data_IF_996041059087
#
_entry.id   IF_996041059087
#
_cell.length_a   1.000
_cell.length_b   1.000
_cell.length_c   1.000
_cell.angle_alpha   90.00
_cell.angle_beta   90.00
_cell.angle_gamma   90.00
#
_symmetry.space_group_name_H-M   'P 1'
#
loop_
_entity.id
_entity.type
_entity.pdbx_description
1 polymer ?
#
# COMPACT_ATOMS: atom_id res chain seq x y z
N UNK A 1 6.91 11.35 81.30
CA UNK A 1 6.67 10.89 79.80
C UNK A 1 7.73 10.59 79.49
N UNK A 2 7.78 9.30 78.94
CA UNK A 2 9.26 9.02 78.07
C UNK A 2 8.99 9.46 76.53
N UNK A 3 9.93 10.64 76.25
CA UNK A 3 10.35 11.65 74.95
C UNK A 3 10.86 10.52 73.66
N UNK A 4 11.41 9.41 74.35
CA UNK A 4 11.31 8.26 73.19
C UNK A 4 10.17 7.80 72.65
N UNK A 5 8.93 7.64 73.11
CA UNK A 5 8.39 6.73 72.97
C UNK A 5 7.56 7.96 71.95
N UNK A 6 7.34 9.20 72.06
CA UNK A 6 6.95 10.13 71.28
C UNK A 6 7.40 10.39 69.92
N UNK A 7 8.46 10.58 69.69
CA UNK A 7 9.60 10.71 68.89
C UNK A 7 9.23 9.11 67.94
N UNK A 8 9.30 7.98 68.09
CA UNK A 8 8.88 6.52 67.65
C UNK A 8 7.64 6.67 66.87
N UNK A 9 6.67 7.09 68.10
CA UNK A 9 5.28 7.40 67.15
C UNK A 9 5.25 8.52 66.12
N UNK A 10 5.74 9.48 65.97
CA UNK A 10 6.00 10.73 64.79
C UNK A 10 6.24 9.90 63.96
N UNK A 11 7.98 9.53 63.92
CA UNK A 11 8.32 8.79 62.61
C UNK A 11 7.80 8.06 62.19
N UNK A 12 7.01 6.95 62.79
CA UNK A 12 6.20 6.14 62.13
C UNK A 12 5.12 6.79 61.17
N UNK A 13 4.06 7.72 61.99
CA UNK A 13 3.25 8.34 60.95
C UNK A 13 3.84 9.27 59.56
N UNK A 14 4.99 10.01 59.89
CA UNK A 14 5.19 10.22 58.97
C UNK A 14 5.92 9.23 57.95
N UNK A 15 6.29 8.52 57.92
CA UNK A 15 6.69 7.08 56.79
C UNK A 15 5.26 6.99 56.31
N UNK A 16 4.10 6.80 57.43
CA UNK A 16 2.99 6.59 56.65
C UNK A 16 2.51 7.44 55.66
N UNK A 17 2.48 9.03 55.93
CA UNK A 17 1.92 9.65 55.24
C UNK A 17 2.55 10.44 53.82
N UNK A 18 4.40 9.64 54.19
CA UNK A 18 5.34 9.69 52.79
C UNK A 18 4.61 8.45 51.64
N UNK A 19 5.03 7.39 51.93
CA UNK A 19 4.98 6.17 51.82
C UNK A 19 3.16 6.26 50.54
N UNK A 20 2.53 6.52 51.55
CA UNK A 20 1.35 6.39 50.33
C UNK A 20 1.16 6.84 49.44
N UNK A 21 1.49 8.42 49.21
CA UNK A 21 1.47 9.26 48.20
C UNK A 21 2.23 8.27 47.17
N UNK A 22 3.89 8.40 47.12
CA UNK A 22 4.41 7.10 46.73
C UNK A 22 4.37 6.62 46.06
N UNK A 23 3.63 5.09 46.55
CA UNK A 23 2.47 4.39 45.97
C UNK A 23 1.66 4.55 45.48
N UNK A 24 0.77 5.38 45.30
CA UNK A 24 -0.24 5.84 44.16
C UNK A 24 0.51 6.60 42.52
N UNK A 25 1.72 7.12 43.11
CA UNK A 25 2.10 7.83 41.98
C UNK A 25 3.00 6.47 40.99
N UNK A 26 3.25 6.10 41.53
CA UNK A 26 4.17 4.58 40.74
C UNK A 26 3.27 4.10 40.18
N UNK A 27 1.96 3.38 41.00
CA UNK A 27 0.85 2.43 40.59
C UNK A 27 0.00 3.31 39.56
N UNK A 28 0.07 4.66 39.78
CA UNK A 28 -0.23 5.49 37.92
C UNK A 28 0.73 5.50 37.03
N UNK A 29 1.85 5.48 36.81
CA UNK A 29 2.81 5.28 36.29
C UNK A 29 2.83 4.15 35.21
N UNK A 30 2.60 2.89 36.50
CA UNK A 30 2.84 1.65 35.87
C UNK A 30 1.39 1.67 35.16
N UNK A 31 0.20 2.04 35.41
CA UNK A 31 -0.83 1.56 34.45
C UNK A 31 -0.73 2.56 33.37
N UNK A 32 -0.11 4.28 33.21
CA UNK A 32 -0.31 4.53 32.37
C UNK A 32 0.35 4.22 31.09
N UNK A 33 1.62 3.77 31.82
CA UNK A 33 2.45 3.02 30.93
C UNK A 33 2.10 1.68 30.26
N UNK A 34 1.41 1.04 30.53
CA UNK A 34 0.44 0.15 30.10
C UNK A 34 -0.39 0.32 29.02
N UNK A 35 -0.97 1.15 29.41
CA UNK A 35 -2.25 2.00 28.29
C UNK A 35 -1.40 2.23 26.96
N UNK A 36 -0.02 3.10 27.19
CA UNK A 36 0.57 2.91 25.92
C UNK A 36 0.72 2.25 24.80
N UNK A 37 0.63 0.50 25.28
CA UNK A 37 1.53 -0.23 24.74
C UNK A 37 0.99 -1.55 23.36
N UNK A 38 -0.47 -0.49 23.83
CA UNK A 38 -1.68 -1.14 22.70
C UNK A 38 -1.71 -0.76 21.63
N UNK A 39 0.16 -0.83 21.08
CA UNK A 39 0.33 -0.89 19.36
C UNK A 39 -0.81 -2.00 18.79
N UNK A 40 -1.69 -1.92 17.96
CA UNK A 40 -2.40 -2.62 17.61
C UNK A 40 -1.53 -4.09 17.25
N UNK A 41 -1.67 -5.12 17.37
CA UNK A 41 -1.02 -6.27 16.32
C UNK A 41 -2.05 -6.04 15.61
N UNK A 42 -1.49 -5.23 14.24
CA UNK A 42 -2.19 -5.07 12.97
C UNK A 42 -2.01 -6.85 12.25
N UNK A 43 -2.48 -7.35 12.19
CA UNK A 43 -2.08 -8.30 11.37
C UNK A 43 -1.24 -8.59 9.92
N UNK A 44 -0.66 -9.25 10.24
CA UNK A 44 0.98 -9.00 9.00
C UNK A 44 0.50 -9.18 7.56
N UNK A 45 0.22 -8.00 6.42
CA UNK A 45 -0.09 -8.02 5.32
C UNK A 45 -0.02 -9.31 4.98
N UNK A 46 -0.75 -10.48 4.12
CA UNK A 46 -1.23 -11.40 3.59
C UNK A 46 -0.34 -11.56 2.12
N UNK A 47 0.83 -12.34 1.88
CA UNK A 47 1.22 -12.69 0.46
C UNK A 47 0.38 -12.93 -0.24
N UNK A 48 -0.41 -11.97 -1.70
CA UNK A 48 -0.72 -11.84 -2.72
C UNK A 48 -0.50 -12.54 -3.83
N UNK A 49 1.02 -11.87 -4.21
CA UNK A 49 2.06 -12.19 -5.02
C UNK A 49 3.56 -11.89 -4.82
N UNK A 50 4.35 -12.97 -5.41
CA UNK A 50 5.65 -12.58 -5.33
C UNK A 50 6.52 -12.54 -6.45
N UNK A 51 6.93 -11.93 -6.94
CA UNK A 51 7.25 -12.17 -9.00
C UNK A 51 8.82 -11.18 -8.52
N UNK A 52 9.84 -11.91 -9.54
CA UNK A 52 11.03 -11.76 -9.79
C UNK A 52 11.34 -10.47 -10.56
N UNK A 53 11.72 -9.08 -9.87
CA UNK A 53 12.01 -8.10 -10.78
C UNK A 53 12.85 -8.66 -12.24
N UNK A 54 11.96 -8.09 -13.26
CA UNK A 54 12.96 -8.24 -14.18
C UNK A 54 13.91 -6.93 -14.77
N UNK A 55 15.35 -7.50 -15.77
CA UNK A 55 16.38 -6.70 -15.84
C UNK A 55 15.80 -6.20 -17.26
N UNK A 56 15.91 -5.20 -17.88
CA UNK A 56 16.03 -4.27 -18.99
C UNK A 56 16.92 -3.80 -19.49
N UNK A 57 17.24 -3.85 -20.46
CA UNK A 57 18.63 -2.92 -21.15
C UNK A 57 18.38 -1.86 -21.63
N UNK A 58 18.74 -0.37 -21.20
CA UNK A 58 18.49 1.16 -21.77
C UNK A 58 19.52 1.24 -22.36
N UNK A 59 19.47 2.12 -23.82
CA UNK A 59 20.77 2.38 -24.41
C UNK A 59 21.37 3.08 -23.57
N UNK A 60 20.72 4.53 -23.23
CA UNK A 60 22.03 5.03 -22.13
C UNK A 60 22.32 4.68 -21.11
N UNK A 61 21.49 4.04 -20.32
CA UNK A 61 21.73 3.89 -19.00
C UNK A 61 22.15 2.47 -18.23
N UNK A 62 21.99 1.60 -19.09
CA UNK A 62 22.32 -0.06 -18.91
C UNK A 62 21.40 -0.64 -18.10
N UNK A 63 21.63 -1.76 -17.88
CA UNK A 63 21.17 -2.66 -16.80
C UNK A 63 19.89 -1.91 -15.72
N UNK A 64 18.19 -2.01 -15.94
CA UNK A 64 17.73 -1.65 -14.64
C UNK A 64 16.82 -2.94 -14.39
N UNK A 65 16.35 -2.30 -13.50
CA UNK A 65 15.27 -3.18 -12.96
C UNK A 65 14.00 -2.83 -12.75
N UNK A 66 13.09 -3.36 -13.84
CA UNK A 66 11.87 -2.66 -13.80
C UNK A 66 10.47 -3.58 -13.30
N UNK A 67 9.84 -3.03 -12.18
CA UNK A 67 8.52 -3.67 -11.52
C UNK A 67 7.39 -3.82 -12.74
N UNK A 68 7.95 -5.01 -13.25
CA UNK A 68 7.31 -5.46 -14.83
C UNK A 68 6.38 -6.49 -14.10
N UNK A 69 4.94 -6.74 -13.69
CA UNK A 69 4.26 -7.81 -13.90
C UNK A 69 3.74 -8.65 -15.03
N UNK A 70 3.41 -10.04 -15.05
CA UNK A 70 2.12 -10.57 -15.67
C UNK A 70 0.86 -10.49 -15.44
N UNK A 71 -0.40 -10.33 -15.23
CA UNK A 71 -1.62 -10.67 -15.17
C UNK A 71 -2.54 -10.88 -15.80
N UNK A 72 -3.28 -11.64 -15.26
CA UNK A 72 -4.86 -12.47 -16.34
C UNK A 72 -5.77 -11.11 -16.28
N UNK A 73 -5.93 -10.39 -17.56
CA UNK A 73 -7.34 -9.23 -17.60
C UNK A 73 -8.16 -10.28 -18.19
N UNK A 74 -9.25 -10.02 -17.62
CA UNK A 74 -10.55 -10.94 -18.05
C UNK A 74 -11.28 -9.61 -19.20
N UNK A 75 -11.59 -11.00 -20.41
CA UNK A 75 -11.29 -10.56 -21.54
C UNK A 75 -12.83 -11.09 -21.93
N UNK A 76 -13.61 -10.97 -23.15
CA UNK A 76 -14.43 -11.41 -23.79
C UNK A 76 -14.48 -12.57 -24.35
N UNK A 77 -13.16 -13.06 -24.49
CA UNK A 77 -13.20 -15.11 -24.26
C UNK A 77 -12.16 -15.63 -23.58
N UNK A 78 -12.22 -14.45 -22.08
CA UNK A 78 -11.45 -15.80 -21.20
C UNK A 78 -10.41 -14.28 -21.12
N UNK A 79 -9.37 -15.50 -20.01
CA UNK A 79 -8.31 -14.25 -19.10
C UNK A 79 -6.88 -14.13 -20.55
N UNK A 80 -6.83 -13.24 -20.77
CA UNK A 80 -5.36 -12.77 -21.54
C UNK A 80 -4.45 -12.32 -20.32
N UNK A 81 -3.08 -12.92 -20.39
CA UNK A 81 -1.97 -12.46 -19.71
C UNK A 81 -1.44 -11.28 -20.49
N UNK A 82 -1.48 -9.94 -19.37
CA UNK A 82 -1.04 -8.92 -19.61
C UNK A 82 0.22 -8.16 -19.10
N UNK A 83 1.12 -7.98 -19.95
CA UNK A 83 2.68 -7.10 -19.09
C UNK A 83 1.78 -5.47 -18.76
N UNK A 84 1.82 -5.73 -17.32
CA UNK A 84 2.16 -4.03 -16.85
C UNK A 84 3.45 -3.61 -15.76
N UNK A 85 3.25 -2.42 -15.89
CA UNK A 85 4.69 -1.81 -15.23
C UNK A 85 3.98 -1.11 -13.70
N UNK A 86 4.26 -1.50 -13.48
CA UNK A 86 4.00 -1.24 -11.38
C UNK A 86 4.52 0.40 -11.50
N UNK A 87 3.33 1.15 -11.20
CA UNK A 87 3.99 2.62 -11.08
C UNK A 87 2.55 3.80 -10.55
N UNK A 88 3.61 3.57 -9.35
CA UNK A 88 3.23 4.83 -7.96
C UNK A 88 3.21 6.35 -8.57
N UNK A 89 3.78 6.78 -9.95
CA UNK A 89 3.64 7.75 -10.57
C UNK A 89 2.63 7.77 -11.31
N UNK A 90 1.80 6.79 -11.74
CA UNK A 90 0.43 6.58 -11.89
C UNK A 90 -0.67 7.00 -11.31
N UNK A 91 -1.57 7.93 -11.62
CA UNK A 91 -2.64 7.89 -10.39
C UNK A 91 -3.75 6.68 -10.89
N UNK A 92 -3.70 6.49 -12.03
CA UNK A 92 -4.88 5.17 -12.76
C UNK A 92 -3.81 4.69 -13.39
N UNK A 93 -4.63 2.79 -13.47
CA UNK A 93 -4.09 2.18 -14.32
C UNK A 93 -4.56 2.53 -15.28
N UNK A 94 -3.47 2.11 -16.46
CA UNK A 94 -4.09 2.29 -18.33
C UNK A 94 -3.72 1.24 -19.13
N UNK A 95 -4.26 1.23 -20.29
CA UNK A 95 -4.19 0.25 -21.38
C UNK A 95 -4.30 0.78 -22.45
N UNK A 96 -3.77 0.36 -23.88
CA UNK A 96 -3.58 0.75 -24.96
C UNK A 96 -5.76 1.00 -25.31
N UNK A 97 -5.93 1.58 -26.01
CA UNK A 97 -7.12 2.05 -26.44
C UNK A 97 -8.10 0.54 -26.85
N UNK A 98 -7.25 -0.28 -27.86
CA UNK A 98 -7.41 -1.67 -28.45
C UNK A 98 -7.95 -2.28 -27.46
N UNK A 99 -7.44 -2.18 -26.30
CA UNK A 99 -8.05 -3.01 -25.15
C UNK A 99 -9.99 -2.93 -24.83
N UNK A 100 -10.20 -1.78 -25.20
CA UNK A 100 -11.63 -1.29 -24.80
C UNK A 100 -12.63 -2.48 -25.26
N UNK A 101 -11.69 -3.04 -26.82
CA UNK A 101 -12.53 -3.33 -27.29
C UNK A 101 -12.54 -4.97 -26.80
N UNK A 102 -11.35 -5.52 -26.54
CA UNK A 102 -11.23 -7.03 -25.86
C UNK A 102 -11.84 -7.23 -24.63
N UNK A 103 -12.05 -6.38 -23.85
CA UNK A 103 -12.87 -6.39 -22.40
C UNK A 103 -14.45 -5.91 -22.82
N UNK A 104 -14.67 -5.44 -23.94
CA UNK A 104 -16.35 -5.46 -24.08
C UNK A 104 -17.00 -3.99 -23.37
N UNK A 105 -15.33 -2.60 -23.39
CA UNK A 105 -16.11 -1.77 -23.32
C UNK A 105 -16.39 -0.74 -24.71
N UNK A 106 -17.68 0.15 -24.39
CA UNK A 106 -17.82 0.92 -25.21
C UNK A 106 -17.67 2.17 -25.21
N UNK A 107 -15.95 2.39 -26.12
CA UNK A 107 -15.70 4.12 -25.93
C UNK A 107 -16.40 4.87 -25.91
N UNK A 108 -17.43 4.90 -27.32
CA UNK A 108 -18.61 6.11 -27.43
C UNK A 108 -19.10 6.24 -26.07
N UNK A 109 -19.47 5.47 -25.25
CA UNK A 109 -20.33 5.80 -23.95
C UNK A 109 -19.05 6.04 -22.63
N UNK A 110 -18.61 5.74 -23.06
CA UNK A 110 -16.67 6.55 -21.94
C UNK A 110 -16.42 7.40 -21.52
N UNK A 111 -16.42 7.80 -19.93
CA UNK A 111 -16.07 9.48 -19.65
C UNK A 111 -14.60 10.22 -20.42
N UNK A 112 -14.59 10.46 -21.69
CA UNK A 112 -13.06 10.99 -21.71
C UNK A 112 -12.97 12.13 -20.96
N UNK A 113 -11.38 11.72 -20.36
CA UNK A 113 -10.45 12.58 -19.75
C UNK A 113 -9.28 13.27 -20.29
N UNK A 114 -8.59 14.36 -19.82
CA UNK A 114 -7.16 14.55 -20.03
C UNK A 114 -6.57 14.52 -18.57
N UNK A 115 -4.88 13.82 -19.01
CA UNK A 115 -4.21 13.85 -17.58
C UNK A 115 -2.89 14.50 -18.54
N UNK A 116 -1.61 14.66 -17.25
CA UNK A 116 -0.72 15.64 -17.87
C UNK A 116 0.69 14.70 -17.56
N UNK A 117 1.48 14.15 -17.84
CA UNK A 117 2.08 13.18 -17.78
C UNK A 117 3.64 14.59 -17.49
N UNK A 118 4.69 13.56 -17.33
CA UNK A 118 6.07 14.42 -17.46
C UNK A 118 6.36 15.12 -18.81
N UNK A 119 6.67 16.25 -18.94
CA UNK A 119 6.93 16.68 -19.82
C UNK A 119 5.51 18.17 -20.24
N UNK A 120 4.47 18.13 -19.58
CA UNK A 120 3.37 19.22 -19.48
C UNK A 120 2.40 19.08 -21.06
N UNK A 121 2.44 17.64 -21.49
CA UNK A 121 1.67 17.24 -23.01
C UNK A 121 0.40 16.71 -22.62
N UNK A 122 -0.47 17.45 -23.00
CA UNK A 122 -1.97 17.02 -22.47
C UNK A 122 -1.74 15.71 -23.64
N UNK A 123 -2.29 14.47 -22.83
CA UNK A 123 -3.20 13.33 -23.27
C UNK A 123 -4.49 12.85 -23.14
N UNK A 124 -5.14 12.40 -23.86
CA UNK A 124 -6.62 12.25 -23.73
C UNK A 124 -6.71 10.19 -23.41
N UNK A 125 -7.92 9.93 -22.87
CA UNK A 125 -7.66 8.84 -22.21
C UNK A 125 -9.17 8.62 -22.18
N UNK A 126 -10.10 7.32 -22.45
CA UNK A 126 -11.36 7.07 -21.60
C UNK A 126 -11.52 6.39 -20.66
N UNK A 127 -12.49 6.68 -19.66
CA UNK A 127 -12.29 5.91 -18.43
C UNK A 127 -13.20 5.24 -18.00
N UNK A 128 -12.47 3.61 -17.33
CA UNK A 128 -13.58 2.67 -17.37
C UNK A 128 -13.28 1.66 -16.13
N UNK A 129 -13.58 0.54 -15.79
CA UNK A 129 -13.04 -0.45 -15.21
C UNK A 129 -12.51 -1.73 -16.04
N UNK A 130 -11.98 -2.62 -15.62
CA UNK A 130 -10.76 -3.56 -16.18
C UNK A 130 -11.09 -5.14 -14.46
N UNK A 131 -11.61 -5.98 -15.18
CA UNK A 131 -10.88 -6.97 -14.00
C UNK A 131 -9.98 -8.00 -14.36
N UNK A 132 -8.81 -7.69 -13.51
CA UNK A 132 -7.63 -8.56 -12.81
C UNK A 132 -8.11 -10.00 -12.37
N UNK A 133 -6.87 -10.56 -12.53
CA UNK A 133 -6.62 -12.08 -11.21
C UNK A 133 -5.22 -11.27 -10.97
N UNK A 134 -5.37 -11.01 -9.51
CA UNK A 134 -4.51 -10.86 -8.85
C UNK A 134 -4.58 -12.24 -7.68
N UNK A 135 -3.20 -12.96 -7.60
CA UNK A 135 -3.19 -14.59 -6.99
C UNK A 135 -4.66 -14.98 -7.63
N UNK A 136 -5.39 -15.52 -6.42
CA UNK A 136 -6.35 -16.09 -6.21
C UNK A 136 -7.65 -15.28 -6.37
N UNK A 137 -7.55 -14.37 -6.50
CA UNK A 137 -8.89 -13.18 -6.74
C UNK A 137 -9.02 -12.93 -7.50
N UNK A 138 -10.28 -12.33 -8.16
CA UNK A 138 -10.55 -11.18 -9.31
C UNK A 138 -11.29 -9.92 -8.93
N UNK A 139 -10.46 -9.30 -9.33
CA UNK A 139 -10.46 -7.59 -8.65
C UNK A 139 -10.62 -6.82 -9.90
N UNK A 140 -11.73 -5.71 -9.97
CA UNK A 140 -12.04 -4.50 -10.64
C UNK A 140 -11.93 -3.82 -10.26
N UNK A 141 -10.85 -3.32 -10.96
CA UNK A 141 -9.84 -1.78 -11.00
C UNK A 141 -10.53 -1.01 -12.02
N UNK A 142 -10.31 0.65 -11.34
CA UNK A 142 -10.39 1.73 -12.20
C UNK A 142 -9.17 1.45 -13.28
N UNK A 143 -9.61 1.71 -14.66
CA UNK A 143 -8.68 2.15 -16.17
C UNK A 143 -9.05 2.88 -16.75
N UNK A 144 -8.79 3.58 -17.12
CA UNK A 144 -7.89 4.73 -18.47
C UNK A 144 -7.80 3.79 -20.11
N UNK A 145 -8.59 3.70 -21.15
CA UNK A 145 -7.87 3.70 -22.03
C UNK A 145 -6.90 4.69 -22.99
N UNK A 146 -5.72 4.38 -23.02
CA UNK A 146 -5.09 5.93 -23.58
C UNK A 146 -5.18 5.80 -25.34
N UNK A 147 -5.26 7.24 -26.13
CA UNK A 147 -5.60 7.73 -27.04
C UNK A 147 -4.08 7.45 -27.81
N UNK A 148 -2.82 7.05 -27.04
CA UNK A 148 -1.72 7.35 -27.74
C UNK A 148 -1.01 5.63 -28.14
N UNK A 149 -0.88 5.88 -29.02
CA UNK A 149 0.10 4.06 -29.63
C UNK A 149 1.22 3.74 -28.92
N UNK A 150 1.28 2.86 -28.59
CA UNK A 150 2.62 2.11 -28.16
C UNK A 150 2.90 2.28 -26.71
N UNK A 151 1.70 2.83 -26.04
CA UNK A 151 1.45 3.17 -24.60
C UNK A 151 1.72 1.83 -23.74
N UNK A 152 2.59 1.38 -23.01
CA UNK A 152 2.75 0.66 -21.94
C UNK A 152 1.61 0.20 -21.21
N UNK A 153 0.86 -0.72 -21.00
CA UNK A 153 0.02 -1.04 -19.91
C UNK A 153 0.73 -0.59 -18.25
N UNK A 154 0.21 -0.16 -18.04
CA UNK A 154 0.62 0.80 -16.41
C UNK A 154 -0.99 0.35 -15.10
N UNK A 155 -0.43 -0.47 -14.08
CA UNK A 155 -0.90 -0.48 -12.90
C UNK A 155 -0.91 0.97 -12.31
N UNK A 156 -2.13 1.52 -11.90
CA UNK A 156 -1.86 3.04 -11.56
C UNK A 156 -1.85 2.94 -9.58
N UNK A 157 -2.03 3.86 -9.19
CA UNK A 157 -2.31 4.48 -7.64
C UNK A 157 -4.10 3.53 -6.92
N UNK A 158 -4.78 4.04 -7.68
CA UNK A 158 -6.38 4.03 -7.83
C UNK A 158 -6.70 2.74 -7.86
N UNK A 159 -7.66 1.60 -7.13
CA UNK A 159 -7.33 0.63 -6.92
C UNK A 159 -6.45 -0.16 -6.81
N UNK A 160 -5.23 -0.17 -6.80
CA UNK A 160 -3.96 -1.16 -6.60
C UNK A 160 -3.35 -0.51 -5.23
N UNK A 161 -2.67 0.50 -5.41
CA UNK A 161 -1.25 0.91 -3.98
C UNK A 161 -2.43 0.97 -3.07
N UNK A 162 -3.72 1.44 -3.50
CA UNK A 162 -4.99 2.18 -1.93
C UNK A 162 -5.46 0.96 -1.06
N UNK A 163 -5.87 -0.67 -2.20
CA UNK A 163 -5.92 -1.55 -1.58
C UNK A 163 -4.78 -2.78 -1.49
N UNK A 164 -3.40 -2.53 -1.68
CA UNK A 164 -2.23 -3.47 -1.40
C UNK A 164 -0.85 -2.83 -1.33
N UNK A 165 -0.65 -3.36 -0.16
CA UNK A 165 0.86 -2.96 -0.07
C UNK A 165 2.01 -3.88 -1.07
N UNK A 166 2.50 -2.81 -1.78
CA UNK A 166 3.63 -3.08 -2.75
C UNK A 166 5.16 -2.73 -2.06
N UNK A 167 5.93 -3.90 -2.29
CA UNK A 167 7.25 -3.99 -1.68
C UNK A 167 8.17 -4.14 -3.08
N UNK A 168 9.01 -3.35 -2.97
CA UNK A 168 10.00 -3.39 -3.52
C UNK A 168 11.92 -3.83 -3.57
N UNK A 169 11.56 -5.26 -3.33
CA UNK A 169 12.67 -5.73 -2.44
C UNK A 169 14.17 -5.49 -3.67
N UNK A 170 14.94 -5.18 -3.86
CA UNK A 170 15.94 -4.91 -5.03
C UNK A 170 17.24 -5.71 -4.48
N UNK A 171 17.25 -6.08 -2.97
CA UNK A 171 18.31 -6.88 -2.90
C UNK A 171 18.32 -8.34 -2.80
N UNK A 172 16.56 -8.75 -2.83
CA UNK A 172 16.50 -10.05 -3.41
C UNK A 172 16.03 -10.21 -4.20
N UNK A 173 15.91 -8.99 -5.25
CA UNK A 173 15.15 -8.68 -6.66
C UNK A 173 13.90 -9.28 -6.90
N UNK A 174 13.10 -9.04 -5.94
CA UNK A 174 11.57 -9.66 -6.00
C UNK A 174 11.11 -8.25 -6.01
N UNK A 175 9.61 -8.30 -6.22
CA UNK A 175 8.88 -7.04 -6.06
C UNK A 175 7.35 -8.26 -5.28
N UNK A 176 6.99 -7.71 -4.03
CA UNK A 176 5.66 -8.57 -3.80
C UNK A 176 4.54 -7.26 -3.29
N UNK A 177 3.39 -7.89 -4.20
CA UNK A 177 1.65 -7.74 -3.36
C UNK A 177 1.24 -8.11 -2.42
N UNK A 178 1.08 -7.54 -1.27
CA UNK A 178 0.47 -7.58 0.18
C UNK A 178 -0.92 -7.45 0.71
N UNK A 179 -1.85 -7.88 1.39
CA UNK A 179 -3.31 -7.11 1.40
C UNK A 179 -3.18 -7.60 2.87
#
# INVERSE_FOLDING_TARGET
>A
MDNRSVFIQGMFKLLIIVSLPLSAFFGFLALASQTSQSSQLLAEPSLVLRIPLGVRQWTDIGSVMEPVLQIPVKTLLGFENTEFVLDSGAVISSLPRNWAEKIGKDLAYAKRISFKGFGNTLSFAYQSDMTVRLGTENVDLPVVFTESEGTRALLGRKGVFDQYSIVFDHTNKVMEIRK
#
